data_IF_860287839226
#
_entry.id   IF_860287839226
#
_cell.length_a   1.000
_cell.length_b   1.000
_cell.length_c   1.000
_cell.angle_alpha   90.00
_cell.angle_beta   90.00
_cell.angle_gamma   90.00
#
_symmetry.space_group_name_H-M   'P 1'
#
loop_
_entity.id
_entity.type
_entity.pdbx_description
1 polymer ?
#
# COMPACT_ATOMS: atom_id res chain seq x y z
N UNK A 1 -24.62 -1.34 11.17
CA UNK A 1 -24.53 -0.21 10.03
C UNK A 1 -25.16 -2.09 8.98
N UNK A 2 -25.40 -1.71 7.62
CA UNK A 2 -25.86 -1.90 6.49
C UNK A 2 -24.43 -2.67 6.31
N UNK A 3 -24.03 -3.33 5.94
CA UNK A 3 -22.37 -4.19 4.99
C UNK A 3 -23.05 -3.74 3.56
N UNK A 4 -24.16 -4.53 3.29
CA UNK A 4 -24.02 -4.83 1.63
C UNK A 4 -24.40 -3.79 1.19
N UNK A 5 -24.99 -2.39 1.53
CA UNK A 5 -24.82 -1.46 1.06
C UNK A 5 -23.56 -0.66 1.11
N UNK A 6 -22.72 -0.63 2.18
CA UNK A 6 -21.12 -0.09 2.15
C UNK A 6 -20.29 -0.84 0.63
N UNK A 7 -20.82 -2.08 0.97
CA UNK A 7 -19.72 -3.06 0.24
C UNK A 7 -20.40 -2.54 -1.58
N UNK A 8 -21.67 -2.29 -1.96
CA UNK A 8 -22.38 -2.10 -3.19
C UNK A 8 -21.66 -0.57 -3.87
N UNK A 9 -21.76 0.18 -2.63
CA UNK A 9 -21.09 2.02 -2.69
C UNK A 9 -19.87 1.75 -3.90
N UNK A 10 -18.71 0.72 -3.21
CA UNK A 10 -17.48 0.58 -3.00
C UNK A 10 -17.42 0.17 -4.34
N UNK A 11 -17.78 -1.01 -4.77
CA UNK A 11 -17.96 -1.88 -5.76
C UNK A 11 -18.78 -1.14 -6.98
N UNK A 12 -19.88 -0.34 -6.75
CA UNK A 12 -19.98 0.72 -8.30
C UNK A 12 -19.04 1.92 -8.21
N UNK A 13 -18.47 2.19 -7.74
CA UNK A 13 -17.11 3.20 -7.61
C UNK A 13 -16.12 2.70 -8.27
N UNK A 14 -15.45 1.32 -8.46
CA UNK A 14 -14.37 0.84 -8.82
C UNK A 14 -14.79 -0.55 -9.37
N UNK A 15 -13.83 -0.94 -10.72
CA UNK A 15 -14.01 -1.84 -11.40
C UNK A 15 -13.07 -3.19 -10.83
N UNK A 16 -13.38 -3.42 -9.69
CA UNK A 16 -12.30 -4.60 -8.71
C UNK A 16 -13.12 -5.33 -8.68
N UNK A 17 -12.88 -6.63 -8.75
CA UNK A 17 -13.47 -7.76 -8.09
C UNK A 17 -13.44 -7.69 -6.76
N UNK A 18 -14.82 -7.48 -6.64
CA UNK A 18 -15.57 -7.41 -4.79
C UNK A 18 -15.54 -8.68 -4.73
N UNK A 19 -15.90 -9.36 -3.35
CA UNK A 19 -16.23 -10.30 -3.27
C UNK A 19 -17.88 -10.15 -3.56
N UNK A 20 -19.06 -11.16 -4.21
CA UNK A 20 -19.71 -11.48 -4.46
C UNK A 20 -20.92 -11.52 -3.82
N UNK A 21 -21.15 -10.73 -2.33
CA UNK A 21 -21.58 -10.78 -1.04
C UNK A 21 -23.10 -10.93 -1.53
N UNK A 22 -24.06 -10.49 -2.23
CA UNK A 22 -25.47 -10.41 -2.55
C UNK A 22 -25.67 -11.99 -3.39
N UNK A 23 -25.09 -12.53 -4.06
CA UNK A 23 -25.32 -13.47 -5.02
C UNK A 23 -24.86 -14.64 -3.65
N UNK A 24 -23.45 -14.69 -3.20
CA UNK A 24 -23.70 -15.88 -1.69
C UNK A 24 -24.38 -15.84 -0.56
N UNK A 25 -25.33 -14.64 -0.38
CA UNK A 25 -26.24 -14.08 0.66
C UNK A 25 -27.33 -14.93 0.15
N UNK A 26 -27.74 -14.89 -1.58
CA UNK A 26 -28.91 -15.97 -2.11
C UNK A 26 -28.54 -17.16 -2.21
N UNK A 27 -27.57 -17.74 -1.97
CA UNK A 27 -27.19 -18.92 -2.47
C UNK A 27 -27.57 -19.87 -0.98
N UNK A 28 -27.24 -18.93 0.61
CA UNK A 28 -27.25 -19.43 1.52
C UNK A 28 -28.81 -19.83 1.82
N UNK A 29 -29.75 -18.60 1.41
CA UNK A 29 -30.97 -18.47 1.73
C UNK A 29 -31.72 -19.97 0.63
N UNK A 30 -31.28 -20.43 -0.24
CA UNK A 30 -31.87 -21.63 -1.29
C UNK A 30 -31.42 -22.61 -0.34
N UNK A 31 -30.00 -23.01 -0.18
CA UNK A 31 -29.61 -24.14 0.69
C UNK A 31 -30.21 -24.21 2.24
N UNK A 32 -30.55 -23.03 2.82
CA UNK A 32 -31.56 -23.26 4.18
C UNK A 32 -32.49 -23.66 3.71
N UNK A 33 -33.26 -23.26 2.53
CA UNK A 33 -34.85 -23.41 2.06
C UNK A 33 -34.97 -25.06 1.86
N UNK A 34 -33.79 -25.17 1.23
CA UNK A 34 -33.81 -26.85 0.51
C UNK A 34 -33.93 -27.67 1.51
N UNK A 35 -33.09 -27.45 3.03
CA UNK A 35 -32.81 -28.46 4.27
C UNK A 35 -34.25 -28.39 4.72
N UNK A 36 -34.98 -27.99 5.12
CA UNK A 36 -36.25 -26.96 5.61
C UNK A 36 -37.23 -28.24 5.47
N UNK A 37 -36.82 -28.06 3.06
CA UNK A 37 -38.05 -29.23 2.77
C UNK A 37 -37.27 -30.79 2.84
N UNK A 38 -36.19 -31.50 3.06
CA UNK A 38 -35.43 -32.56 3.27
C UNK A 38 -35.63 -33.10 4.50
N UNK A 39 -35.67 -32.30 5.58
CA UNK A 39 -35.55 -32.55 6.51
C UNK A 39 -33.99 -33.01 7.47
N UNK A 40 -33.05 -33.21 6.73
CA UNK A 40 -31.64 -33.48 6.37
C UNK A 40 -31.17 -32.45 5.83
N UNK A 41 -30.22 -31.75 6.33
CA UNK A 41 -29.12 -31.06 5.65
C UNK A 41 -27.72 -32.60 5.11
N UNK A 42 -28.07 -32.65 3.77
CA UNK A 42 -26.49 -33.00 3.22
C UNK A 42 -25.73 -31.85 2.38
N UNK A 43 -25.03 -31.25 2.67
CA UNK A 43 -23.97 -30.04 2.38
C UNK A 43 -23.57 -31.13 1.05
N UNK A 44 -23.12 -32.34 0.85
CA UNK A 44 -22.72 -32.84 -0.27
C UNK A 44 -23.35 -32.91 -1.21
N UNK A 45 -24.64 -33.08 -1.30
CA UNK A 45 -25.85 -33.15 -2.37
C UNK A 45 -26.48 -31.82 -2.72
N UNK A 46 -26.22 -31.02 -1.71
CA UNK A 46 -27.05 -29.56 -2.35
C UNK A 46 -26.09 -28.69 -3.18
N UNK A 47 -27.27 -28.47 -4.05
CA UNK A 47 -26.51 -27.83 -5.28
C UNK A 47 -26.01 -26.24 -5.26
N UNK A 48 -26.90 -25.45 -4.11
CA UNK A 48 -26.50 -24.14 -3.78
C UNK A 48 -25.89 -24.23 -2.91
N UNK A 49 -24.80 -25.32 -1.98
CA UNK A 49 -23.96 -25.36 -1.75
C UNK A 49 -22.35 -25.50 -2.37
N UNK A 50 -22.68 -26.23 -3.24
CA UNK A 50 -21.48 -26.31 -4.05
C UNK A 50 -21.47 -25.46 -5.17
N UNK A 51 -22.54 -24.82 -5.74
CA UNK A 51 -22.12 -23.57 -6.51
C UNK A 51 -22.01 -22.27 -5.38
N UNK A 52 -22.43 -21.84 -3.60
CA UNK A 52 -21.95 -21.52 -3.33
C UNK A 52 -20.43 -21.38 -2.84
N UNK A 53 -19.77 -22.87 -2.84
CA UNK A 53 -18.29 -23.03 -2.71
C UNK A 53 -17.66 -22.49 -3.96
N UNK A 54 -18.01 -22.86 -4.90
CA UNK A 54 -17.85 -22.05 -6.31
C UNK A 54 -17.29 -21.02 -6.38
N UNK A 55 -18.05 -19.78 -5.97
CA UNK A 55 -18.32 -18.82 -6.18
C UNK A 55 -17.05 -18.25 -4.81
N UNK A 56 -17.38 -18.61 -3.96
CA UNK A 56 -16.51 -18.14 -2.81
C UNK A 56 -15.49 -18.39 -2.99
N UNK A 57 -14.75 -19.17 -3.64
CA UNK A 57 -13.17 -19.74 -4.11
C UNK A 57 -12.95 -18.98 -5.43
N UNK A 58 -14.10 -18.80 -6.05
CA UNK A 58 -13.51 -17.71 -7.79
C UNK A 58 -13.35 -16.39 -6.95
N UNK A 59 -14.23 -15.84 -5.70
CA UNK A 59 -14.13 -14.39 -5.31
C UNK A 59 -13.25 -14.23 -4.74
N UNK A 60 -12.21 -15.51 -4.00
CA UNK A 60 -11.55 -15.21 -2.83
C UNK A 60 -9.81 -15.29 -4.21
N UNK A 61 -9.93 -16.54 -5.18
CA UNK A 61 -8.86 -16.09 -6.24
C UNK A 61 -8.74 -14.74 -6.65
N UNK A 62 -9.99 -14.19 -7.29
CA UNK A 62 -9.94 -12.68 -7.68
C UNK A 62 -9.15 -11.66 -7.08
N UNK A 63 -10.00 -11.50 -6.06
CA UNK A 63 -9.20 -10.83 -4.52
C UNK A 63 -8.26 -10.63 -4.41
N UNK A 64 -7.32 -12.04 -3.99
CA UNK A 64 -5.85 -12.24 -3.76
C UNK A 64 -4.93 -12.24 -5.03
N UNK A 65 -5.68 -12.25 -5.84
CA UNK A 65 -4.21 -11.94 -7.24
C UNK A 65 -4.76 -10.81 -7.57
N UNK A 66 -5.48 -9.83 -7.24
CA UNK A 66 -5.19 -8.11 -7.39
C UNK A 66 -4.53 -7.73 -6.54
N UNK A 67 -4.92 -8.61 -5.20
CA UNK A 67 -4.14 -7.58 -3.90
C UNK A 67 -2.52 -7.97 -4.37
N UNK A 68 -2.48 -9.29 -4.63
CA UNK A 68 -0.82 -9.50 -5.44
C UNK A 68 -0.27 -8.71 -6.61
N UNK A 69 -0.86 -8.49 -7.24
CA UNK A 69 -0.32 -7.79 -8.51
C UNK A 69 -0.59 -6.18 -8.09
N UNK A 70 -0.96 -5.88 -7.23
CA UNK A 70 -0.76 -3.96 -6.12
C UNK A 70 -0.06 -3.93 -5.70
N UNK A 71 0.26 -5.12 -4.43
CA UNK A 71 1.41 -4.92 -3.82
C UNK A 71 2.66 -5.46 -4.42
N UNK A 72 2.89 -5.98 -5.49
CA UNK A 72 4.01 -5.90 -6.77
C UNK A 72 4.44 -4.80 -7.14
N UNK A 73 3.46 -4.22 -7.63
CA UNK A 73 3.74 -2.84 -8.24
C UNK A 73 3.78 -1.63 -7.53
N UNK A 74 3.48 -1.54 -5.90
CA UNK A 74 3.88 -1.11 -5.24
C UNK A 74 5.26 -1.13 -4.53
N UNK A 75 5.57 -2.11 -4.79
CA UNK A 75 6.96 -2.81 -3.94
C UNK A 75 7.96 -2.44 -5.50
N UNK A 76 7.85 -2.16 -6.52
CA UNK A 76 8.72 -1.94 -7.51
C UNK A 76 8.52 -0.01 -7.16
N UNK A 77 7.33 0.39 -6.97
CA UNK A 77 7.74 2.04 -7.03
C UNK A 77 8.01 2.11 -5.70
N UNK A 78 8.34 1.71 -4.55
CA UNK A 78 8.95 2.12 -3.28
C UNK A 78 10.36 1.78 -3.46
N UNK A 79 10.97 0.56 -4.31
CA UNK A 79 12.52 0.18 -4.97
C UNK A 79 12.88 1.61 -5.53
N UNK A 80 11.98 1.89 -6.65
CA UNK A 80 12.47 3.35 -7.31
C UNK A 80 12.49 4.00 -6.74
N UNK A 81 11.69 4.47 -5.53
CA UNK A 81 11.94 5.68 -4.96
C UNK A 81 13.04 5.97 -3.96
N UNK A 82 13.59 4.66 -3.87
CA UNK A 82 14.79 4.19 -2.22
C UNK A 82 15.80 3.73 -3.27
N UNK A 83 15.81 3.88 -4.33
CA UNK A 83 17.22 4.09 -5.61
C UNK A 83 17.28 5.38 -5.11
N UNK A 84 16.02 6.28 -5.92
CA UNK A 84 16.55 7.69 -6.46
C UNK A 84 16.57 8.26 -4.84
N UNK A 85 15.98 8.14 -3.48
CA UNK A 85 16.87 8.78 -2.74
C UNK A 85 18.09 9.09 -1.69
N UNK A 86 18.52 7.37 -2.31
CA UNK A 86 19.78 6.60 -2.06
C UNK A 86 20.59 7.80 -3.04
N UNK A 87 20.99 7.75 -4.50
CA UNK A 87 21.55 8.30 -5.52
C UNK A 87 21.61 10.09 -4.87
N UNK A 88 19.93 10.68 -4.08
CA UNK A 88 20.12 11.80 -3.77
C UNK A 88 20.94 12.23 -2.89
N UNK A 89 21.23 10.82 -1.58
CA UNK A 89 21.68 11.61 -0.58
C UNK A 89 23.41 11.43 -1.21
N UNK A 90 23.55 10.70 -2.19
CA UNK A 90 25.37 10.35 -2.75
C UNK A 90 25.55 11.52 -3.84
N UNK A 91 24.46 12.10 -3.77
CA UNK A 91 25.15 13.60 -5.31
C UNK A 91 24.35 15.07 -4.25
N UNK A 92 23.72 14.64 -2.83
CA UNK A 92 23.57 16.31 -2.38
C UNK A 92 23.62 15.68 -0.74
N UNK A 93 24.71 16.98 -0.05
CA UNK A 93 25.20 16.78 1.40
C UNK A 93 23.22 17.03 2.09
N UNK A 94 23.37 16.49 2.92
CA UNK A 94 22.04 16.84 3.95
C UNK A 94 21.67 18.49 4.00
N UNK A 95 22.26 19.36 4.21
CA UNK A 95 22.02 20.76 4.29
C UNK A 95 21.46 20.71 2.67
N UNK A 96 21.91 20.51 2.15
CA UNK A 96 21.71 20.80 0.47
C UNK A 96 19.92 20.10 0.60
N UNK A 97 19.60 19.01 0.83
CA UNK A 97 18.25 18.54 0.81
C UNK A 97 17.46 18.80 1.37
N UNK A 98 17.67 19.42 2.31
CA UNK A 98 16.97 20.17 3.45
C UNK A 98 16.55 21.41 2.95
N UNK A 99 17.38 22.31 2.39
CA UNK A 99 17.03 23.68 1.64
C UNK A 99 16.20 23.15 0.19
N UNK A 100 16.57 22.19 -0.41
CA UNK A 100 15.38 21.48 -1.50
C UNK A 100 14.23 20.89 -1.04
N UNK A 101 14.10 20.30 0.09
CA UNK A 101 12.67 20.49 0.53
C UNK A 101 11.97 21.55 1.46
N UNK A 102 12.88 22.74 2.05
CA UNK A 102 11.72 23.45 2.44
C UNK A 102 11.65 24.66 1.28
N UNK A 103 11.99 24.42 -0.03
CA UNK A 103 11.39 25.39 -0.87
C UNK A 103 10.52 24.52 -1.43
N UNK A 104 10.30 23.18 -1.84
CA UNK A 104 9.08 22.28 -2.47
C UNK A 104 8.21 22.65 -1.76
N UNK A 105 7.87 22.35 -0.36
CA UNK A 105 6.77 22.80 0.78
C UNK A 105 6.53 23.96 1.24
N UNK A 106 6.87 25.04 0.05
CA UNK A 106 6.91 26.43 0.70
C UNK A 106 7.01 27.13 1.62
N UNK A 107 8.02 26.50 2.93
CA UNK A 107 8.25 26.93 3.61
C UNK A 107 9.41 27.88 3.42
N UNK A 108 9.40 29.40 3.87
CA UNK A 108 10.47 30.34 3.92
C UNK A 108 11.43 29.95 4.21
N UNK A 109 12.14 31.00 3.69
CA UNK A 109 13.89 31.06 3.47
C UNK A 109 14.46 30.44 5.18
N UNK A 110 15.23 29.16 5.69
CA UNK A 110 15.64 28.88 6.63
C UNK A 110 16.63 29.97 6.96
N UNK A 111 17.08 30.24 7.44
CA UNK A 111 18.13 31.62 7.96
C UNK A 111 19.83 30.45 8.15
N UNK A 112 19.93 30.52 7.20
CA UNK A 112 21.45 30.05 7.00
C UNK A 112 22.35 30.28 8.68
N UNK A 113 22.92 29.60 9.01
CA UNK A 113 23.49 29.42 10.41
C UNK A 113 24.89 31.01 9.37
N UNK A 114 24.70 32.09 10.25
CA UNK A 114 25.97 33.12 10.05
C UNK A 114 26.97 32.49 10.94
N UNK A 115 28.30 31.98 10.08
CA UNK A 115 29.21 31.87 10.34
C UNK A 115 30.29 33.21 11.02
N UNK A 116 29.26 33.65 12.04
CA UNK A 116 30.49 34.41 12.29
C UNK A 116 32.02 34.32 13.09
N UNK A 117 32.50 34.05 11.95
CA UNK A 117 34.10 33.64 11.56
C UNK A 117 34.74 35.62 11.95
N UNK A 118 34.44 36.40 12.57
CA UNK A 118 35.10 37.36 12.70
C UNK A 118 37.12 36.77 12.85
N UNK A 119 37.71 36.59 11.93
CA UNK A 119 38.98 36.74 11.86
C UNK A 119 39.69 38.13 11.13
N UNK A 120 39.85 38.73 12.69
CA UNK A 120 40.97 39.89 12.19
C UNK A 120 42.14 39.98 11.58
N UNK A 121 42.76 41.03 10.89
CA UNK A 121 43.70 41.09 9.06
C UNK A 121 45.13 40.08 10.34
N UNK A 122 45.63 40.32 8.97
CA UNK A 122 47.16 39.71 8.95
C UNK A 122 48.07 39.43 8.07
N UNK A 123 48.63 40.79 7.41
CA UNK A 123 49.76 40.88 6.57
C UNK A 123 50.12 39.60 5.61
N UNK A 124 50.14 39.83 4.63
CA UNK A 124 51.58 39.74 3.73
C UNK A 124 52.50 38.94 3.75
N UNK A 125 52.59 37.68 2.44
CA UNK A 125 54.05 37.86 1.66
C UNK A 125 53.52 37.16 0.47
N UNK A 126 54.38 37.29 -0.50
CA UNK A 126 54.28 36.72 -1.93
C UNK A 126 54.63 34.88 -1.86
N UNK A 127 53.92 34.15 -2.24
CA UNK A 127 53.94 33.07 -2.76
C UNK A 127 53.21 32.33 -4.13
N UNK A 128 54.03 32.18 -5.41
CA UNK A 128 53.74 31.27 -6.45
C UNK A 128 52.77 30.40 -6.30
N UNK A 129 51.28 30.97 -6.87
CA UNK A 129 50.12 29.76 -6.69
C UNK A 129 50.16 28.27 -6.44
N UNK A 130 50.11 27.90 -5.71
CA UNK A 130 49.13 26.30 -5.48
C UNK A 130 47.75 27.05 -5.78
N UNK A 131 46.81 26.20 -6.77
CA UNK A 131 45.54 26.54 -6.00
C UNK A 131 45.22 26.30 -5.00
N UNK A 132 44.95 26.90 -4.17
CA UNK A 132 44.11 26.70 -2.41
C UNK A 132 43.19 25.60 -3.14
N UNK A 133 42.71 24.69 -1.84
CA UNK A 133 42.12 24.02 -1.90
C UNK A 133 40.77 24.12 -1.53
N UNK A 134 40.48 25.51 -1.50
CA UNK A 134 39.54 26.28 -1.28
C UNK A 134 38.41 26.77 -2.95
N UNK A 135 39.68 26.66 -3.47
CA UNK A 135 38.95 27.42 -5.07
C UNK A 135 38.19 25.50 -5.92
N UNK A 136 38.29 24.75 -5.33
CA UNK A 136 37.94 23.33 -5.92
C UNK A 136 36.46 23.38 -5.15
N UNK A 137 36.38 24.08 -3.83
CA UNK A 137 35.00 23.64 -2.87
C UNK A 137 34.16 25.26 -3.72
N UNK A 138 34.77 25.76 -3.95
CA UNK A 138 33.84 27.20 -4.58
C UNK A 138 33.04 26.54 -6.07
N UNK A 139 33.64 25.52 -6.85
CA UNK A 139 33.24 25.41 -8.38
C UNK A 139 31.84 24.43 -7.84
N UNK A 140 31.83 23.93 -7.19
CA UNK A 140 30.47 22.83 -6.48
C UNK A 140 29.14 23.87 -5.36
N UNK A 141 29.94 24.91 -5.53
CA UNK A 141 28.66 25.83 -4.68
C UNK A 141 27.88 26.75 -5.66
N UNK A 142 27.62 26.41 -7.43
CA UNK A 142 27.48 27.43 -7.93
C UNK A 142 25.92 26.53 -9.20
N UNK A 143 26.16 25.94 -8.56
CA UNK A 143 24.85 25.21 -8.68
C UNK A 143 23.51 25.67 -8.42
N UNK A 144 22.91 26.80 -9.34
CA UNK A 144 21.70 27.83 -8.53
C UNK A 144 20.10 26.85 -7.97
N UNK A 145 20.09 27.25 -7.00
CA UNK A 145 19.26 26.56 -5.67
C UNK A 145 17.80 26.76 -6.09
N UNK A 146 17.61 27.47 -7.41
CA UNK A 146 16.09 27.83 -7.58
C UNK A 146 15.61 27.06 -7.92
N UNK A 147 15.38 26.03 -8.68
CA UNK A 147 14.62 24.93 -8.73
C UNK A 147 14.70 23.58 -8.12
N UNK A 148 13.98 22.71 -7.70
CA UNK A 148 13.92 21.31 -7.24
C UNK A 148 14.77 20.75 -8.43
N UNK A 149 15.65 20.07 -8.22
CA UNK A 149 16.52 19.36 -8.81
C UNK A 149 15.37 18.24 -9.70
N UNK A 150 14.91 17.60 -11.27
CA UNK A 150 14.66 16.61 -11.55
C UNK A 150 14.36 15.46 -10.62
N UNK A 151 15.63 15.33 -9.98
CA UNK A 151 15.37 13.59 -9.29
C UNK A 151 14.77 14.25 -7.67
N UNK A 152 14.29 15.35 -7.09
CA UNK A 152 14.15 15.69 -6.21
C UNK A 152 12.72 15.41 -6.59
N UNK A 153 12.20 16.18 -7.81
CA UNK A 153 10.86 16.27 -7.91
C UNK A 153 10.77 14.82 -8.46
N UNK A 154 11.34 14.20 -9.00
CA UNK A 154 10.56 12.48 -9.27
C UNK A 154 10.73 11.69 -7.91
N UNK A 155 10.96 11.77 -7.26
CA UNK A 155 11.03 11.50 -6.01
C UNK A 155 9.56 11.58 -5.47
N UNK A 156 9.50 13.14 -4.98
CA UNK A 156 7.99 13.61 -4.88
C UNK A 156 7.09 12.91 -5.53
N UNK A 157 7.14 12.91 -6.98
CA UNK A 157 5.70 12.81 -7.54
C UNK A 157 5.63 10.66 -7.34
N UNK A 158 6.83 9.71 -7.21
CA UNK A 158 6.82 8.34 -7.16
C UNK A 158 5.89 8.53 -5.36
N UNK A 159 6.46 9.01 -4.57
CA UNK A 159 6.03 9.45 -3.02
C UNK A 159 4.37 9.62 -2.65
N UNK A 160 4.34 10.63 -3.50
CA UNK A 160 2.61 10.73 -3.50
C UNK A 160 2.02 9.87 -4.78
N UNK A 161 2.54 9.19 -5.50
CA UNK A 161 1.70 8.05 -6.36
C UNK A 161 1.32 6.98 -5.19
N UNK A 162 2.97 6.66 -4.62
CA UNK A 162 2.73 5.21 -3.61
C UNK A 162 1.27 5.70 -2.06
N UNK A 163 2.04 6.51 -1.30
CA UNK A 163 1.13 6.76 -0.69
C UNK A 163 -0.66 6.56 -0.90
N UNK A 164 -0.82 7.13 -2.17
CA UNK A 164 -2.58 7.27 -2.09
C UNK A 164 -2.43 5.25 -2.16
N UNK A 165 -1.85 4.65 -3.24
CA UNK A 165 -2.41 3.50 -3.49
C UNK A 165 -1.71 2.40 -2.59
N UNK A 166 -1.23 3.04 -1.75
CA UNK A 166 -1.24 1.95 -0.30
C UNK A 166 -2.46 2.14 -0.17
N UNK A 167 -2.79 3.42 0.70
CA UNK A 167 -4.51 3.15 1.40
C UNK A 167 -5.28 2.92 0.72
N UNK A 168 -5.40 2.71 -0.72
CA UNK A 168 -6.69 2.21 -1.31
C UNK A 168 -6.57 0.77 -1.34
N UNK A 169 -5.66 0.18 -1.62
CA UNK A 169 -4.99 -1.20 -1.22
C UNK A 169 -5.40 -1.64 0.15
N UNK A 170 -5.06 -1.05 1.37
CA UNK A 170 -5.45 -1.11 2.44
C UNK A 170 -6.53 -1.45 2.79
N UNK A 171 -7.34 -0.16 2.09
CA UNK A 171 -8.98 -0.39 2.35
C UNK A 171 -9.86 -1.35 1.35
N UNK A 172 -9.39 -1.44 0.22
CA UNK A 172 -9.93 -2.65 -0.49
C UNK A 172 -9.90 -3.80 0.22
N UNK A 173 -8.35 -4.40 0.74
CA UNK A 173 -8.70 -5.88 1.47
C UNK A 173 -9.18 -5.51 2.58
N UNK A 174 -9.70 -4.26 3.71
CA UNK A 174 -10.33 -4.43 4.64
C UNK A 174 -11.79 -4.61 4.42
N UNK A 175 -12.64 -4.27 3.20
CA UNK A 175 -13.73 -4.77 2.59
C UNK A 175 -13.74 -5.88 2.67
N UNK A 176 -13.31 -6.49 1.65
CA UNK A 176 -12.95 -7.97 1.32
C UNK A 176 -12.86 -8.72 2.40
N UNK A 177 -12.32 -8.44 3.19
CA UNK A 177 -11.46 -9.73 4.58
C UNK A 177 -13.21 -9.55 5.15
N UNK A 178 -13.50 -8.22 5.50
CA UNK A 178 -14.80 -8.27 6.66
C UNK A 178 -16.10 -8.95 5.47
N UNK A 179 -16.04 -8.94 4.10
CA UNK A 179 -16.52 -9.59 3.04
C UNK A 179 -17.17 -11.25 3.44
N UNK A 180 -15.98 -11.86 3.47
CA UNK A 180 -15.66 -12.91 3.37
C UNK A 180 -16.14 -13.36 4.99
N UNK A 181 -15.62 -12.81 5.78
CA UNK A 181 -15.61 -13.05 7.48
C UNK A 181 -17.56 -13.18 8.00
N UNK A 182 -18.10 -12.28 6.82
CA UNK A 182 -19.73 -12.08 7.29
C UNK A 182 -20.41 -13.24 6.68
N UNK A 183 -19.91 -13.27 5.44
CA UNK A 183 -20.79 -14.30 4.66
C UNK A 183 -20.32 -15.84 4.93
N UNK A 184 -18.60 -16.02 5.44
CA UNK A 184 -18.69 -17.13 5.87
C UNK A 184 -19.53 -17.54 7.18
N UNK A 185 -19.45 -16.95 8.22
CA UNK A 185 -20.53 -16.52 9.46
C UNK A 185 -21.75 -16.69 9.59
N UNK A 186 -22.09 -15.74 8.67
CA UNK A 186 -23.61 -16.30 7.58
C UNK A 186 -23.96 -18.02 7.67
N UNK A 187 -22.79 -18.15 6.49
CA UNK A 187 -23.24 -19.81 6.13
C UNK A 187 -23.36 -20.47 7.42
N UNK A 188 -22.30 -20.56 8.07
CA UNK A 188 -22.49 -21.56 9.61
C UNK A 188 -23.46 -21.35 10.53
N UNK A 189 -23.81 -20.30 10.32
CA UNK A 189 -25.47 -19.52 11.08
C UNK A 189 -26.71 -20.62 10.98
N UNK A 190 -26.74 -20.49 9.06
CA UNK A 190 -28.00 -21.06 8.66
C UNK A 190 -27.82 -22.11 8.16
N UNK A 191 -26.75 -23.08 8.13
CA UNK A 191 -26.68 -24.65 7.91
C UNK A 191 -26.35 -25.66 8.94
N UNK A 192 -26.44 -24.61 10.20
CA UNK A 192 -26.58 -25.35 11.57
C UNK A 192 -25.23 -26.02 11.56
N UNK A 193 -23.71 -26.43 10.52
CA UNK A 193 -23.36 -26.88 10.05
C UNK A 193 -21.58 -26.52 10.66
N UNK A 194 -21.84 -26.41 12.44
CA UNK A 194 -20.51 -26.11 12.99
C UNK A 194 -19.54 -26.86 13.10
N UNK A 195 -19.77 -28.09 13.05
CA UNK A 195 -18.51 -29.56 13.21
C UNK A 195 -17.86 -29.32 11.07
N UNK A 196 -18.65 -28.98 10.32
CA UNK A 196 -17.93 -29.18 9.21
C UNK A 196 -17.58 -27.58 8.75
N UNK A 197 -16.95 -26.82 9.66
CA UNK A 197 -15.84 -25.73 9.20
C UNK A 197 -15.29 -26.31 8.12
N UNK A 198 -15.28 -25.78 7.09
CA UNK A 198 -14.89 -25.75 5.73
C UNK A 198 -13.52 -25.88 6.07
N UNK A 199 -12.60 -26.93 6.01
CA UNK A 199 -11.19 -27.02 6.39
C UNK A 199 -10.18 -26.50 4.84
N UNK A 200 -10.88 -26.09 4.06
CA UNK A 200 -10.22 -25.98 2.84
C UNK A 200 -10.33 -24.67 2.56
N UNK A 201 -11.23 -23.93 3.53
CA UNK A 201 -11.49 -22.33 3.81
C UNK A 201 -10.81 -22.00 4.48
N UNK A 202 -10.50 -21.80 5.85
CA UNK A 202 -10.00 -21.67 6.99
C UNK A 202 -8.49 -22.56 6.38
N UNK A 203 -8.16 -23.58 5.70
CA UNK A 203 -6.47 -23.54 5.41
C UNK A 203 -6.33 -22.82 4.29
N UNK A 204 -7.17 -22.49 3.46
CA UNK A 204 -6.58 -21.21 1.95
C UNK A 204 -6.34 -19.83 2.94
N UNK A 205 -7.29 -19.62 4.06
CA UNK A 205 -6.84 -18.10 4.27
C UNK A 205 -5.77 -18.38 5.42
N UNK A 206 -5.79 -19.31 5.99
CA UNK A 206 -3.85 -19.46 6.69
C UNK A 206 -3.01 -20.11 6.40
N UNK A 207 -2.92 -19.90 4.93
CA UNK A 207 -1.77 -20.86 4.01
C UNK A 207 -2.03 -19.66 2.93
N UNK A 208 -2.92 -18.66 3.04
CA UNK A 208 -2.76 -17.75 1.74
C UNK A 208 -1.00 -16.60 2.47
N UNK A 209 -0.66 -16.39 1.47
CA UNK A 209 0.40 -15.38 1.29
C UNK A 209 -0.29 -14.05 1.70
N UNK A 210 -1.73 -14.07 1.48
CA UNK A 210 -2.00 -12.66 2.34
C UNK A 210 -1.95 -12.63 3.98
N UNK A 211 -2.19 -13.46 4.76
CA UNK A 211 -1.68 -13.45 5.97
C UNK A 211 -0.28 -13.41 6.36
N UNK A 212 0.67 -14.33 5.56
CA UNK A 212 1.98 -13.65 5.40
C UNK A 212 2.20 -12.55 5.30
N UNK A 213 1.76 -12.10 3.96
CA UNK A 213 1.98 -10.74 4.02
C UNK A 213 1.22 -9.33 4.75
N UNK A 214 0.43 -10.00 5.43
CA UNK A 214 -0.05 -9.07 6.59
C UNK A 214 0.66 -9.07 8.00
N UNK A 215 1.40 -10.28 8.58
CA UNK A 215 2.12 -10.45 9.36
C UNK A 215 3.64 -9.52 9.33
N UNK A 216 4.16 -10.24 8.19
CA UNK A 216 5.28 -9.09 7.46
C UNK A 216 4.90 -7.78 7.34
N UNK A 217 3.91 -7.47 6.59
CA UNK A 217 3.93 -5.49 6.62
C UNK A 217 3.36 -4.69 8.76
N UNK A 218 2.57 -5.87 9.31
CA UNK A 218 2.18 -4.81 10.70
C UNK A 218 2.99 -5.60 11.78
N UNK A 219 4.26 -5.67 11.40
CA UNK A 219 4.97 -6.46 12.67
C UNK A 219 6.66 -5.56 12.22
#
# INVERSE_FOLDING_TARGET
MRFGKTLALHATSSSHPYVSYKQLKRLIKLSAEEASKTGAFDGDTNPAVAEFTRILQSDLTNVVGLIATRLTALESLLAEAQLTAILLGLIYTPGQLDRARNKLLGAGPVPSPTVNGTRTAGSSSGGKGRPSRDTIVGILSSASVDSPSPAVSDLVMKMNKAIPALNDLMAYTEVNLAGFRKITKKYYKKTADTDRQFPGFRNALLNSKLQQAYVTCCR
#
